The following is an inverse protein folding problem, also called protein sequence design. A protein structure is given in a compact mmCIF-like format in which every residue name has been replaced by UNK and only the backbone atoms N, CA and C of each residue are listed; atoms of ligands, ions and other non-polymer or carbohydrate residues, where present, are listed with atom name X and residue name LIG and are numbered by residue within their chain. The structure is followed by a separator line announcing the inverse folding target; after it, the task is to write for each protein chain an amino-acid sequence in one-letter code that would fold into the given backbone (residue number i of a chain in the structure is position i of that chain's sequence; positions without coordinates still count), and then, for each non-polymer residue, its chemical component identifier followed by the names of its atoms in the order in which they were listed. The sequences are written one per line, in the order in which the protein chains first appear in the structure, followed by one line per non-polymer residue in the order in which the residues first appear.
data_IF_909541726543
#
_entry.id   IF_909541726543
#
_cell.length_a   1.000
_cell.length_b   1.000
_cell.length_c   1.000
_cell.angle_alpha   90.00
_cell.angle_beta   90.00
_cell.angle_gamma   90.00
#
_symmetry.space_group_name_H-M   'P 1'
#
loop_
_entity.id
_entity.type
_entity.pdbx_description
1 polymer ?
2 non-polymer ?
3 non-polymer ?
4 water ?
#
# COMPACT_ATOMS: atom_id res chain seq x y z
N UNK A 1 1.52 -15.92 -13.06
CA UNK A 1 0.97 -15.93 -11.67
C UNK A 1 1.23 -14.60 -10.97
N UNK A 2 0.21 -14.10 -10.29
CA UNK A 2 0.31 -12.79 -9.68
C UNK A 2 0.85 -12.82 -8.25
N UNK A 3 1.69 -11.84 -7.97
CA UNK A 3 2.11 -11.51 -6.62
C UNK A 3 0.89 -11.04 -5.83
N UNK A 4 1.06 -10.96 -4.52
CA UNK A 4 -0.05 -10.69 -3.60
C UNK A 4 0.43 -9.73 -2.52
N UNK A 5 -0.47 -8.85 -2.07
CA UNK A 5 -0.15 -7.94 -0.98
C UNK A 5 -1.14 -8.10 0.16
N UNK A 6 -0.64 -8.19 1.39
CA UNK A 6 -1.50 -8.09 2.57
C UNK A 6 -1.16 -6.80 3.32
N UNK A 7 -2.18 -6.17 3.89
CA UNK A 7 -2.02 -4.96 4.68
C UNK A 7 -2.66 -5.21 6.02
N UNK A 8 -1.94 -4.92 7.10
CA UNK A 8 -2.56 -4.73 8.42
C UNK A 8 -2.55 -3.24 8.73
N UNK A 9 -3.74 -2.69 8.90
CA UNK A 9 -3.92 -1.28 9.14
C UNK A 9 -4.18 -1.05 10.63
N UNK A 10 -3.28 -0.34 11.29
CA UNK A 10 -3.40 -0.05 12.72
C UNK A 10 -3.93 1.35 12.95
N UNK A 11 -5.03 1.44 13.70
CA UNK A 11 -5.51 2.73 14.18
C UNK A 11 -4.91 2.97 15.56
N UNK A 12 -4.19 4.08 15.70
CA UNK A 12 -3.37 4.33 16.88
C UNK A 12 -3.78 5.60 17.62
N UNK A 13 -3.53 5.63 18.93
CA UNK A 13 -3.66 6.89 19.70
C UNK A 13 -2.79 7.97 19.04
N UNK A 14 -3.30 9.21 19.01
CA UNK A 14 -2.52 10.31 18.45
C UNK A 14 -1.12 10.40 19.08
N UNK A 15 -0.10 10.53 18.23
CA UNK A 15 1.28 10.65 18.68
C UNK A 15 2.02 9.35 18.92
N UNK A 16 1.35 8.22 18.74
CA UNK A 16 1.99 6.92 19.05
C UNK A 16 2.57 6.21 17.84
N UNK A 17 2.51 6.83 16.66
CA UNK A 17 3.02 6.20 15.43
C UNK A 17 4.49 5.78 15.55
N UNK A 18 5.33 6.69 16.03
CA UNK A 18 6.77 6.40 16.03
C UNK A 18 7.13 5.25 16.94
N UNK A 19 6.62 5.27 18.17
CA UNK A 19 6.93 4.19 19.12
C UNK A 19 6.43 2.85 18.56
N UNK A 20 5.31 2.90 17.84
CA UNK A 20 4.75 1.68 17.24
C UNK A 20 5.61 1.18 16.08
N UNK A 21 5.99 2.08 15.18
CA UNK A 21 6.83 1.70 14.04
C UNK A 21 8.13 1.05 14.48
N UNK A 22 8.72 1.59 15.56
CA UNK A 22 9.99 1.06 16.05
C UNK A 22 9.93 -0.39 16.54
N UNK A 23 8.72 -0.87 16.87
CA UNK A 23 8.53 -2.28 17.27
C UNK A 23 8.78 -3.25 16.11
N UNK A 24 8.82 -2.71 14.89
CA UNK A 24 8.93 -3.54 13.70
C UNK A 24 10.35 -3.66 13.13
N UNK A 25 11.31 -2.96 13.74
CA UNK A 25 12.65 -2.96 13.18
C UNK A 25 13.31 -4.35 13.17
N UNK A 26 13.11 -5.12 14.24
CA UNK A 26 13.71 -6.45 14.38
C UNK A 26 12.82 -7.53 13.77
N UNK A 27 13.37 -8.32 12.84
CA UNK A 27 12.62 -9.42 12.23
C UNK A 27 12.41 -10.55 13.23
N UNK A 28 11.27 -11.22 13.09
CA UNK A 28 10.88 -12.30 13.98
C UNK A 28 10.47 -13.57 13.24
N UNK A 29 11.06 -13.77 12.06
CA UNK A 29 10.94 -15.04 11.34
C UNK A 29 10.24 -14.98 9.99
N UNK A 30 9.58 -13.87 9.68
CA UNK A 30 8.89 -13.77 8.38
C UNK A 30 9.87 -13.99 7.21
N UNK A 31 11.13 -13.65 7.42
CA UNK A 31 12.16 -13.76 6.39
C UNK A 31 12.44 -15.24 6.04
N UNK A 32 11.97 -16.15 6.88
CA UNK A 32 12.18 -17.59 6.67
C UNK A 32 11.09 -18.25 5.83
N UNK A 33 10.03 -17.49 5.55
CA UNK A 33 8.87 -18.03 4.83
C UNK A 33 9.09 -18.02 3.33
N UNK A 34 8.88 -19.17 2.68
CA UNK A 34 9.03 -19.24 1.24
C UNK A 34 7.96 -18.36 0.60
N UNK A 35 8.38 -17.50 -0.32
CA UNK A 35 7.45 -16.60 -1.00
C UNK A 35 7.36 -15.18 -0.44
N UNK A 36 7.92 -14.95 0.76
CA UNK A 36 7.93 -13.59 1.31
C UNK A 36 8.94 -12.76 0.51
N UNK A 37 8.55 -11.56 0.09
CA UNK A 37 9.42 -10.71 -0.74
C UNK A 37 9.76 -9.36 -0.10
N UNK A 38 8.75 -8.62 0.34
CA UNK A 38 9.01 -7.27 0.88
C UNK A 38 8.10 -6.92 2.02
N UNK A 39 8.56 -6.00 2.88
CA UNK A 39 7.72 -5.47 3.96
C UNK A 39 7.92 -3.96 4.00
N UNK A 40 6.82 -3.20 4.16
CA UNK A 40 6.86 -1.77 4.37
C UNK A 40 6.05 -1.45 5.62
N UNK A 41 6.55 -0.53 6.45
CA UNK A 41 5.77 -0.02 7.56
C UNK A 41 5.64 1.48 7.35
N UNK A 42 4.41 1.95 7.24
CA UNK A 42 4.16 3.36 6.89
C UNK A 42 3.36 4.11 7.93
N UNK A 43 3.58 5.42 7.99
CA UNK A 43 2.72 6.36 8.72
C UNK A 43 1.94 7.21 7.71
N UNK A 44 0.62 7.21 7.81
CA UNK A 44 -0.18 8.04 6.93
C UNK A 44 -0.01 9.52 7.27
N UNK A 45 0.25 10.32 6.24
CA UNK A 45 0.35 11.78 6.41
C UNK A 45 -1.04 12.38 6.29
N UNK A 46 -1.52 13.04 7.35
CA UNK A 46 -2.88 13.62 7.35
C UNK A 46 -3.09 14.49 8.57
N UNK A 47 -4.31 15.01 8.74
CA UNK A 47 -4.62 15.85 9.91
C UNK A 47 -5.69 15.21 10.81
N UNK A 48 -5.70 13.89 10.88
CA UNK A 48 -6.70 13.16 11.68
C UNK A 48 -6.41 13.14 13.19
N UNK A 49 -7.41 12.74 13.97
CA UNK A 49 -7.30 12.68 15.43
C UNK A 49 -6.58 11.44 15.95
N UNK A 50 -6.51 10.40 15.12
CA UNK A 50 -5.74 9.20 15.45
C UNK A 50 -4.64 9.01 14.40
N UNK A 51 -3.51 8.45 14.83
CA UNK A 51 -2.44 8.09 13.90
C UNK A 51 -2.82 6.82 13.13
N UNK A 52 -2.19 6.64 11.98
CA UNK A 52 -2.42 5.43 11.20
C UNK A 52 -1.11 4.82 10.75
N UNK A 53 -0.88 3.58 11.12
CA UNK A 53 0.32 2.86 10.70
C UNK A 53 -0.11 1.62 9.95
N UNK A 54 0.46 1.41 8.77
CA UNK A 54 0.14 0.25 7.94
C UNK A 54 1.35 -0.65 7.76
N UNK A 55 1.11 -1.95 7.80
CA UNK A 55 2.14 -2.95 7.56
C UNK A 55 1.78 -3.66 6.27
N UNK A 56 2.56 -3.39 5.21
CA UNK A 56 2.32 -3.98 3.90
C UNK A 56 3.31 -5.10 3.69
N UNK A 57 2.84 -6.27 3.30
CA UNK A 57 3.74 -7.37 2.98
C UNK A 57 3.48 -7.83 1.56
N UNK A 58 4.56 -8.09 0.83
CA UNK A 58 4.51 -8.45 -0.60
C UNK A 58 4.98 -9.89 -0.74
N UNK A 59 4.21 -10.70 -1.47
CA UNK A 59 4.40 -12.14 -1.55
C UNK A 59 4.37 -12.66 -2.98
N UNK A 60 4.99 -13.81 -3.19
CA UNK A 60 4.91 -14.49 -4.48
C UNK A 60 3.48 -14.90 -4.85
N UNK A 61 2.68 -15.19 -3.83
CA UNK A 61 1.31 -15.68 -4.00
C UNK A 61 0.53 -15.50 -2.71
N UNK A 62 -0.80 -15.51 -2.81
CA UNK A 62 -1.64 -15.51 -1.63
C UNK A 62 -1.39 -16.76 -0.75
N UNK A 63 -1.15 -17.91 -1.39
CA UNK A 63 -0.86 -19.14 -0.65
C UNK A 63 0.35 -18.98 0.29
N UNK A 64 1.37 -18.26 -0.16
CA UNK A 64 2.58 -18.01 0.63
C UNK A 64 2.23 -17.24 1.90
N UNK A 65 1.44 -16.18 1.75
CA UNK A 65 0.95 -15.40 2.88
C UNK A 65 0.13 -16.26 3.84
N UNK A 66 -0.77 -17.09 3.30
CA UNK A 66 -1.57 -17.96 4.14
C UNK A 66 -0.73 -18.96 4.94
N UNK A 67 0.30 -19.52 4.32
CA UNK A 67 1.27 -20.34 5.06
C UNK A 67 1.92 -19.59 6.23
N UNK A 68 2.29 -18.33 6.01
CA UNK A 68 2.81 -17.51 7.11
C UNK A 68 1.77 -17.33 8.20
N UNK A 69 0.53 -17.00 7.82
CA UNK A 69 -0.53 -16.81 8.83
C UNK A 69 -0.72 -18.03 9.72
N UNK A 70 -0.50 -19.22 9.15
CA UNK A 70 -0.68 -20.48 9.89
C UNK A 70 0.56 -20.91 10.66
N UNK A 71 1.62 -20.13 10.54
CA UNK A 71 2.94 -20.57 10.98
C UNK A 71 3.22 -20.29 12.44
N UNK A 72 4.17 -21.04 12.98
CA UNK A 72 4.69 -20.77 14.33
C UNK A 72 5.32 -19.39 14.41
N UNK A 73 6.02 -18.97 13.35
CA UNK A 73 6.69 -17.67 13.43
C UNK A 73 5.72 -16.50 13.50
N UNK A 74 4.56 -16.62 12.83
CA UNK A 74 3.54 -15.58 12.97
C UNK A 74 3.12 -15.46 14.46
N UNK A 75 2.84 -16.61 15.07
CA UNK A 75 2.39 -16.65 16.45
C UNK A 75 3.47 -16.09 17.39
N UNK A 76 4.73 -16.47 17.15
CA UNK A 76 5.86 -15.96 17.93
C UNK A 76 5.96 -14.44 17.85
N UNK A 77 5.88 -13.90 16.63
CA UNK A 77 6.03 -12.47 16.41
C UNK A 77 4.96 -11.67 17.14
N UNK A 78 3.78 -12.29 17.28
CA UNK A 78 2.63 -11.60 17.85
C UNK A 78 2.32 -11.94 19.30
N UNK A 79 3.23 -12.70 19.91
CA UNK A 79 3.06 -13.25 21.26
C UNK A 79 2.64 -12.20 22.28
N UNK A 80 3.35 -11.08 22.27
CA UNK A 80 3.16 -10.04 23.29
C UNK A 80 2.38 -8.82 22.82
N UNK A 81 1.81 -8.92 21.62
CA UNK A 81 1.01 -7.84 21.06
C UNK A 81 -0.39 -7.80 21.68
N UNK A 82 -0.82 -6.61 22.06
CA UNK A 82 -2.18 -6.40 22.59
C UNK A 82 -2.85 -5.21 21.94
N UNK A 83 -4.17 -5.29 21.82
CA UNK A 83 -5.01 -4.14 21.49
C UNK A 83 -5.44 -3.44 22.78
N UNK A 84 -5.70 -2.13 22.68
CA UNK A 84 -6.25 -1.35 23.80
C UNK A 84 -7.57 -1.96 24.31
N UNK A 85 -8.27 -2.66 23.43
CA UNK A 85 -9.55 -3.31 23.75
C UNK A 85 -9.39 -4.64 24.49
N UNK A 86 -8.16 -5.17 24.54
CA UNK A 86 -7.91 -6.45 25.23
C UNK A 86 -7.92 -6.24 26.73
N UNK A 87 -8.30 -7.28 27.48
CA UNK A 87 -8.36 -7.22 28.94
C UNK A 87 -7.05 -6.75 29.58
N UNK A 88 -5.93 -7.12 28.96
CA UNK A 88 -4.60 -6.75 29.45
C UNK A 88 -3.90 -5.72 28.55
N UNK A 89 -4.70 -4.98 27.79
CA UNK A 89 -4.16 -4.04 26.79
C UNK A 89 -4.04 -2.59 27.24
N UNK A 90 -3.94 -2.37 28.55
CA UNK A 90 -3.94 -1.01 29.11
C UNK A 90 -2.84 -0.13 28.55
N UNK A 91 -1.65 -0.70 28.35
CA UNK A 91 -0.50 0.07 27.84
C UNK A 91 -0.45 0.21 26.31
N UNK A 92 -1.36 -0.47 25.60
CA UNK A 92 -1.32 -0.46 24.14
C UNK A 92 -1.96 0.77 23.53
N UNK A 93 -1.23 1.45 22.62
CA UNK A 93 -1.83 2.56 21.87
C UNK A 93 -2.60 2.08 20.63
N UNK A 94 -2.68 0.77 20.40
CA UNK A 94 -3.35 0.25 19.21
C UNK A 94 -4.82 0.07 19.52
N UNK A 95 -5.64 0.93 18.92
CA UNK A 95 -7.09 0.92 19.15
C UNK A 95 -7.76 -0.23 18.44
N UNK A 96 -7.33 -0.49 17.20
CA UNK A 96 -7.90 -1.55 16.38
C UNK A 96 -6.96 -1.84 15.23
N UNK A 97 -7.17 -2.98 14.60
CA UNK A 97 -6.48 -3.30 13.35
C UNK A 97 -7.51 -3.85 12.37
N UNK A 98 -7.21 -3.70 11.08
CA UNK A 98 -8.04 -4.31 10.06
C UNK A 98 -7.14 -4.79 8.94
N UNK A 99 -7.43 -5.98 8.45
CA UNK A 99 -6.64 -6.60 7.38
C UNK A 99 -7.29 -6.36 6.01
N UNK A 100 -6.47 -5.97 5.04
CA UNK A 100 -6.88 -5.83 3.64
C UNK A 100 -5.98 -6.67 2.75
N UNK A 101 -6.53 -7.22 1.68
CA UNK A 101 -5.77 -8.12 0.79
C UNK A 101 -5.94 -7.69 -0.65
N UNK A 102 -4.88 -7.90 -1.43
CA UNK A 102 -4.80 -7.34 -2.79
C UNK A 102 -4.11 -8.29 -3.73
N UNK A 103 -4.65 -8.44 -4.94
CA UNK A 103 -3.92 -9.08 -6.02
C UNK A 103 -3.02 -8.02 -6.68
N UNK A 104 -1.74 -8.34 -6.89
CA UNK A 104 -0.85 -7.39 -7.57
C UNK A 104 -0.89 -7.64 -9.07
N UNK A 105 -1.44 -6.69 -9.81
CA UNK A 105 -1.55 -6.84 -11.26
C UNK A 105 -0.33 -6.42 -12.03
N UNK A 106 0.51 -5.60 -11.40
CA UNK A 106 1.69 -5.09 -12.06
C UNK A 106 2.69 -4.59 -11.01
N UNK A 107 3.97 -4.81 -11.30
CA UNK A 107 5.05 -4.32 -10.46
C UNK A 107 6.24 -3.92 -11.33
N UNK A 108 6.84 -2.78 -11.01
CA UNK A 108 8.07 -2.33 -11.65
C UNK A 108 9.07 -1.95 -10.56
N UNK A 109 10.30 -2.43 -10.64
CA UNK A 109 11.33 -2.00 -9.70
C UNK A 109 12.58 -1.53 -10.40
N UNK A 110 13.01 -0.31 -10.09
CA UNK A 110 14.20 0.29 -10.70
C UNK A 110 15.47 -0.43 -10.25
N UNK B 1 15.50 11.56 7.25
CA UNK B 1 14.91 11.49 5.88
C UNK B 1 14.52 10.06 5.54
N UNK B 2 13.26 9.85 5.18
CA UNK B 2 12.72 8.51 4.96
C UNK B 2 12.25 8.35 3.52
N UNK B 3 12.20 7.10 3.06
CA UNK B 3 11.47 6.77 1.83
C UNK B 3 10.03 7.21 1.99
N UNK B 4 9.37 7.32 0.84
CA UNK B 4 8.06 7.93 0.74
C UNK B 4 7.18 7.12 -0.19
N UNK B 5 5.89 7.00 0.15
CA UNK B 5 4.93 6.30 -0.72
C UNK B 5 3.76 7.21 -1.05
N UNK B 6 3.40 7.28 -2.33
CA UNK B 6 2.16 7.92 -2.74
C UNK B 6 1.24 6.86 -3.31
N UNK B 7 -0.05 7.03 -3.04
CA UNK B 7 -1.09 6.12 -3.51
C UNK B 7 -2.11 6.92 -4.26
N UNK B 8 -2.46 6.47 -5.47
CA UNK B 8 -3.70 6.94 -6.11
C UNK B 8 -4.71 5.80 -6.05
N UNK B 9 -5.86 6.07 -5.43
CA UNK B 9 -6.87 5.05 -5.24
C UNK B 9 -8.01 5.29 -6.21
N UNK B 10 -8.18 4.35 -7.15
CA UNK B 10 -9.21 4.45 -8.19
C UNK B 10 -10.47 3.70 -7.78
N UNK B 11 -11.57 4.44 -7.70
CA UNK B 11 -12.89 3.86 -7.49
C UNK B 11 -13.47 3.56 -8.87
N UNK B 12 -13.72 2.27 -9.15
CA UNK B 12 -14.09 1.85 -10.51
C UNK B 12 -15.46 1.19 -10.54
N UNK B 13 -16.12 1.29 -11.68
CA UNK B 13 -17.34 0.51 -11.79
C UNK B 13 -17.03 -1.00 -11.77
N UNK B 14 -17.95 -1.75 -11.18
CA UNK B 14 -17.80 -3.19 -11.04
C UNK B 14 -17.44 -3.86 -12.36
N UNK B 15 -16.42 -4.71 -12.32
CA UNK B 15 -15.99 -5.44 -13.50
C UNK B 15 -14.94 -4.77 -14.37
N UNK B 16 -14.45 -3.60 -13.98
CA UNK B 16 -13.54 -2.86 -14.86
C UNK B 16 -12.09 -2.85 -14.36
N UNK B 17 -11.82 -3.58 -13.29
CA UNK B 17 -10.46 -3.57 -12.70
C UNK B 17 -9.43 -4.04 -13.71
N UNK B 18 -9.69 -5.17 -14.37
CA UNK B 18 -8.69 -5.74 -15.29
C UNK B 18 -8.35 -4.81 -16.45
N UNK B 19 -9.37 -4.27 -17.12
CA UNK B 19 -9.09 -3.39 -18.26
C UNK B 19 -8.35 -2.12 -17.81
N UNK B 20 -8.62 -1.69 -16.57
CA UNK B 20 -7.98 -0.49 -16.02
C UNK B 20 -6.51 -0.80 -15.67
N UNK B 21 -6.27 -1.93 -15.01
CA UNK B 21 -4.90 -2.33 -14.67
C UNK B 21 -4.03 -2.45 -15.93
N UNK B 22 -4.58 -2.99 -17.02
CA UNK B 22 -3.78 -3.16 -18.23
C UNK B 22 -3.30 -1.85 -18.85
N UNK B 23 -3.98 -0.75 -18.54
CA UNK B 23 -3.55 0.58 -19.00
C UNK B 23 -2.23 1.01 -18.36
N UNK B 24 -1.83 0.33 -17.27
CA UNK B 24 -0.62 0.71 -16.53
C UNK B 24 0.58 -0.11 -16.91
N UNK B 25 0.40 -1.10 -17.77
CA UNK B 25 1.53 -1.92 -18.18
C UNK B 25 2.61 -1.10 -18.88
N UNK B 26 2.19 -0.13 -19.70
CA UNK B 26 3.10 0.68 -20.54
C UNK B 26 3.67 1.85 -19.74
N UNK B 27 4.99 1.82 -19.51
CA UNK B 27 5.66 2.96 -18.84
C UNK B 27 5.64 4.22 -19.70
N UNK B 28 5.43 5.37 -19.05
CA UNK B 28 5.34 6.65 -19.73
C UNK B 28 6.27 7.69 -19.12
N UNK B 29 7.35 7.23 -18.49
CA UNK B 29 8.42 8.12 -18.07
C UNK B 29 8.60 8.33 -16.57
N UNK B 30 7.67 7.84 -15.76
CA UNK B 30 7.84 7.99 -14.30
C UNK B 30 9.19 7.44 -13.86
N UNK B 31 9.66 6.37 -14.51
CA UNK B 31 10.90 5.70 -14.11
C UNK B 31 12.15 6.57 -14.35
N UNK B 32 11.98 7.66 -15.09
CA UNK B 32 13.09 8.55 -15.40
C UNK B 32 13.30 9.65 -14.35
N UNK B 33 12.40 9.72 -13.37
CA UNK B 33 12.52 10.74 -12.34
C UNK B 33 13.49 10.29 -11.27
N UNK B 34 14.49 11.13 -11.01
CA UNK B 34 15.44 10.84 -9.93
C UNK B 34 14.66 10.60 -8.63
N UNK B 35 14.98 9.49 -7.98
CA UNK B 35 14.32 9.15 -6.72
C UNK B 35 13.19 8.12 -6.83
N UNK B 36 12.67 7.92 -8.05
CA UNK B 36 11.64 6.89 -8.25
C UNK B 36 12.28 5.53 -7.96
N UNK B 37 11.58 4.69 -7.19
CA UNK B 37 12.08 3.33 -6.91
C UNK B 37 11.19 2.16 -7.39
N UNK B 38 9.90 2.19 -7.06
CA UNK B 38 9.02 1.05 -7.37
C UNK B 38 7.60 1.52 -7.66
N UNK B 39 6.89 0.74 -8.47
CA UNK B 39 5.47 0.95 -8.71
C UNK B 39 4.72 -0.36 -8.53
N UNK B 40 3.56 -0.33 -7.87
CA UNK B 40 2.68 -1.51 -7.77
C UNK B 40 1.31 -1.08 -8.22
N UNK B 41 0.60 -1.97 -8.91
CA UNK B 41 -0.80 -1.72 -9.25
C UNK B 41 -1.59 -2.90 -8.70
N UNK B 42 -2.54 -2.62 -7.83
CA UNK B 42 -3.25 -3.69 -7.09
C UNK B 42 -4.75 -3.65 -7.33
N UNK B 43 -5.39 -4.82 -7.25
CA UNK B 43 -6.84 -4.93 -7.17
C UNK B 43 -7.23 -5.37 -5.77
N UNK B 44 -8.08 -4.60 -5.10
CA UNK B 44 -8.54 -4.97 -3.78
C UNK B 44 -9.44 -6.21 -3.82
N UNK B 45 -9.17 -7.16 -2.93
CA UNK B 45 -9.99 -8.37 -2.80
C UNK B 45 -11.05 -8.11 -1.73
N UNK B 46 -12.28 -7.88 -2.16
CA UNK B 46 -13.37 -7.66 -1.23
C UNK B 46 -14.68 -8.07 -1.87
N UNK B 47 -15.80 -7.78 -1.23
CA UNK B 47 -17.14 -8.11 -1.78
C UNK B 47 -17.99 -6.85 -2.07
N UNK B 48 -17.31 -5.75 -2.40
CA UNK B 48 -18.00 -4.46 -2.57
C UNK B 48 -18.56 -4.32 -3.98
N UNK B 49 -19.49 -3.38 -4.19
CA UNK B 49 -20.15 -3.23 -5.49
C UNK B 49 -19.46 -2.27 -6.47
N UNK B 50 -18.27 -1.79 -6.08
CA UNK B 50 -17.36 -1.11 -7.01
C UNK B 50 -16.02 -1.83 -6.94
N UNK B 51 -15.27 -1.78 -8.03
CA UNK B 51 -13.90 -2.31 -8.03
C UNK B 51 -12.97 -1.25 -7.45
N UNK B 52 -11.85 -1.70 -6.90
CA UNK B 52 -10.86 -0.74 -6.38
C UNK B 52 -9.49 -1.13 -6.86
N UNK B 53 -8.86 -0.19 -7.56
CA UNK B 53 -7.48 -0.37 -8.03
C UNK B 53 -6.62 0.72 -7.38
N UNK B 54 -5.48 0.32 -6.81
CA UNK B 54 -4.57 1.26 -6.18
C UNK B 54 -3.24 1.29 -6.92
N UNK B 55 -2.74 2.50 -7.13
CA UNK B 55 -1.45 2.69 -7.76
C UNK B 55 -0.48 3.23 -6.69
N UNK B 56 0.48 2.38 -6.30
CA UNK B 56 1.42 2.71 -5.23
C UNK B 56 2.76 3.01 -5.84
N UNK B 57 3.32 4.17 -5.50
CA UNK B 57 4.64 4.52 -6.00
C UNK B 57 5.55 4.76 -4.81
N UNK B 58 6.76 4.19 -4.89
CA UNK B 58 7.75 4.25 -3.83
C UNK B 58 8.93 5.11 -4.28
N UNK B 59 9.35 6.02 -3.41
CA UNK B 59 10.31 7.08 -3.74
C UNK B 59 11.37 7.23 -2.65
N UNK B 60 12.53 7.77 -3.01
CA UNK B 60 13.54 8.05 -2.00
C UNK B 60 13.15 9.23 -1.09
N UNK B 61 12.24 10.08 -1.57
CA UNK B 61 11.84 11.30 -0.86
C UNK B 61 10.50 11.76 -1.37
N UNK B 62 9.76 12.46 -0.50
CA UNK B 62 8.55 13.14 -0.97
C UNK B 62 8.87 14.19 -2.03
N UNK B 63 10.04 14.84 -1.92
CA UNK B 63 10.43 15.81 -2.94
C UNK B 63 10.45 15.20 -4.32
N UNK B 64 10.98 13.99 -4.44
CA UNK B 64 11.09 13.35 -5.76
C UNK B 64 9.69 13.05 -6.33
N UNK B 65 8.77 12.61 -5.48
CA UNK B 65 7.37 12.46 -5.94
C UNK B 65 6.78 13.77 -6.44
N UNK B 66 6.94 14.84 -5.66
CA UNK B 66 6.44 16.15 -6.09
C UNK B 66 7.08 16.58 -7.41
N UNK B 67 8.37 16.27 -7.59
CA UNK B 67 9.05 16.56 -8.84
C UNK B 67 8.37 15.85 -10.01
N UNK B 68 8.01 14.59 -9.80
CA UNK B 68 7.26 13.87 -10.84
C UNK B 68 5.90 14.52 -11.07
N UNK B 69 5.17 14.83 -10.00
CA UNK B 69 3.88 15.51 -10.19
C UNK B 69 3.98 16.74 -11.09
N UNK B 70 5.09 17.46 -10.97
CA UNK B 70 5.30 18.73 -11.69
C UNK B 70 5.93 18.56 -13.07
N UNK B 71 6.14 17.31 -13.48
CA UNK B 71 6.95 17.00 -14.68
C UNK B 71 6.13 16.94 -15.97
N UNK B 72 6.83 17.07 -17.10
CA UNK B 72 6.19 16.87 -18.40
C UNK B 72 5.72 15.43 -18.58
N UNK B 73 6.48 14.46 -18.07
CA UNK B 73 6.04 13.05 -18.23
C UNK B 73 4.75 12.73 -17.45
N UNK B 74 4.55 13.33 -16.27
CA UNK B 74 3.28 13.12 -15.58
C UNK B 74 2.13 13.60 -16.46
N UNK B 75 2.31 14.80 -17.05
CA UNK B 75 1.25 15.42 -17.85
C UNK B 75 0.98 14.57 -19.11
N UNK B 76 2.05 14.12 -19.75
CA UNK B 76 1.92 13.29 -20.97
C UNK B 76 1.21 11.96 -20.65
N UNK B 77 1.60 11.32 -19.55
CA UNK B 77 0.99 10.04 -19.16
C UNK B 77 -0.52 10.15 -18.94
N UNK B 78 -0.95 11.29 -18.40
CA UNK B 78 -2.34 11.50 -18.03
C UNK B 78 -3.20 12.26 -19.05
N UNK B 79 -2.61 12.64 -20.18
CA UNK B 79 -3.32 13.57 -21.08
C UNK B 79 -4.67 13.04 -21.59
N UNK B 80 -4.79 11.73 -21.75
CA UNK B 80 -6.03 11.13 -22.28
C UNK B 80 -6.94 10.50 -21.22
N UNK B 81 -6.56 10.64 -19.95
CA UNK B 81 -7.31 10.08 -18.82
C UNK B 81 -8.55 10.92 -18.50
N UNK B 82 -9.71 10.26 -18.36
CA UNK B 82 -10.95 10.93 -17.99
C UNK B 82 -11.67 10.19 -16.86
N UNK B 83 -12.39 10.93 -16.03
CA UNK B 83 -13.36 10.34 -15.11
C UNK B 83 -14.70 10.26 -15.82
N UNK B 84 -15.53 9.29 -15.42
CA UNK B 84 -16.88 9.14 -15.98
C UNK B 84 -17.67 10.46 -15.94
N UNK B 85 -17.46 11.26 -14.89
CA UNK B 85 -18.13 12.55 -14.71
C UNK B 85 -17.65 13.69 -15.63
N UNK B 86 -16.56 13.47 -16.35
CA UNK B 86 -16.08 14.46 -17.32
C UNK B 86 -17.04 14.54 -18.51
N UNK B 87 -17.11 15.70 -19.15
CA UNK B 87 -17.98 15.92 -20.31
C UNK B 87 -17.76 14.89 -21.41
N UNK B 88 -16.50 14.50 -21.60
CA UNK B 88 -16.09 13.54 -22.62
C UNK B 88 -15.60 12.22 -22.00
N UNK B 89 -16.16 11.85 -20.84
CA UNK B 89 -15.69 10.67 -20.11
C UNK B 89 -16.72 9.59 -19.87
N UNK B 90 -17.87 9.71 -20.54
CA UNK B 90 -19.02 8.80 -20.37
C UNK B 90 -18.67 7.30 -20.29
N UNK B 91 -17.77 6.86 -21.18
CA UNK B 91 -17.38 5.45 -21.24
C UNK B 91 -16.28 5.06 -20.25
N UNK B 92 -15.61 6.05 -19.65
CA UNK B 92 -14.61 5.76 -18.62
C UNK B 92 -15.23 5.03 -17.44
N UNK B 93 -14.60 3.93 -16.98
CA UNK B 93 -15.10 3.26 -15.79
C UNK B 93 -14.57 3.85 -14.47
N UNK B 94 -13.75 4.90 -14.56
CA UNK B 94 -13.16 5.51 -13.38
C UNK B 94 -14.12 6.53 -12.79
N UNK B 95 -14.66 6.19 -11.63
CA UNK B 95 -15.65 7.04 -10.96
C UNK B 95 -15.02 8.22 -10.23
N UNK B 96 -13.93 7.95 -9.51
CA UNK B 96 -13.23 8.97 -8.76
C UNK B 96 -11.85 8.49 -8.41
N UNK B 97 -10.99 9.41 -7.99
CA UNK B 97 -9.70 9.04 -7.44
C UNK B 97 -9.43 9.83 -6.16
N UNK B 98 -8.60 9.28 -5.31
CA UNK B 98 -8.18 9.93 -4.08
C UNK B 98 -6.71 9.60 -3.82
N UNK B 99 -5.93 10.62 -3.52
CA UNK B 99 -4.50 10.47 -3.28
C UNK B 99 -4.19 10.39 -1.78
N UNK B 100 -3.33 9.43 -1.44
CA UNK B 100 -2.85 9.27 -0.07
C UNK B 100 -1.34 9.29 -0.05
N UNK B 101 -0.79 9.79 1.05
CA UNK B 101 0.65 9.99 1.19
C UNK B 101 1.14 9.39 2.48
N UNK B 102 2.32 8.77 2.42
CA UNK B 102 2.86 8.00 3.54
C UNK B 102 4.35 8.18 3.72
N UNK B 103 4.77 8.37 4.96
CA UNK B 103 6.18 8.27 5.28
C UNK B 103 6.47 6.79 5.51
N UNK B 104 7.49 6.27 4.84
CA UNK B 104 7.93 4.91 5.09
C UNK B 104 8.90 4.86 6.27
N UNK B 105 8.45 4.29 7.38
CA UNK B 105 9.32 4.19 8.56
C UNK B 105 10.23 2.97 8.59
N UNK B 106 9.91 1.96 7.78
CA UNK B 106 10.72 0.75 7.71
C UNK B 106 10.47 0.03 6.41
N UNK B 107 11.53 -0.47 5.79
CA UNK B 107 11.42 -1.30 4.60
C UNK B 107 12.40 -2.45 4.61
N UNK B 108 11.95 -3.61 4.13
CA UNK B 108 12.81 -4.79 4.03
C UNK B 108 12.52 -5.50 2.72
N UNK B 109 13.56 -5.92 2.00
CA UNK B 109 13.37 -6.74 0.80
C UNK B 109 14.25 -7.97 0.92
N UNK B 110 13.63 -9.14 0.77
CA UNK B 110 14.35 -10.40 0.92
C UNK B 110 15.12 -10.72 -0.35
#
# INVERSE_FOLDING_TARGET
AHMFMAENRLQLQKGSAEETIERFYNRQGIETIEGFQQMFVTKTLNTEDTDEVKILTIWESEDSFNNWLNSDVFKEAHKNVRLKSDDDGQQSPILSNKVFKYDIGYHYQK
AHMFMAENRLQLQKGSAEETIERFYNRQGIETIEGFQQMFVTKTLNTEDTDEVKILTIWESEDSFNNWLNSDVFKEAHKNVRLKSDDDGQQSPILSNKVFKYDIGYHYQK
#
